data_IF_822280864707
#
_entry.id   IF_822280864707
#
_cell.length_a   1.000
_cell.length_b   1.000
_cell.length_c   1.000
_cell.angle_alpha   90.00
_cell.angle_beta   90.00
_cell.angle_gamma   90.00
#
_symmetry.space_group_name_H-M   'P 1'
#
loop_
_entity.id
_entity.type
_entity.pdbx_description
1 polymer ?
#
# COMPACT_ATOMS: atom_id res chain seq x y z
N UNK A 1 5.27 20.69 -38.25
CA UNK A 1 4.77 20.90 -37.02
C UNK A 1 4.68 22.12 -36.61
N UNK A 2 3.39 22.19 -36.17
CA UNK A 2 2.83 23.87 -35.99
C UNK A 2 3.35 24.01 -34.51
N UNK A 3 3.97 25.24 -33.88
CA UNK A 3 3.64 26.07 -32.51
C UNK A 3 2.39 25.59 -31.98
N UNK A 4 2.11 25.55 -30.82
CA UNK A 4 0.69 25.46 -29.76
C UNK A 4 -0.33 26.38 -30.59
N UNK A 5 0.29 27.71 -30.93
CA UNK A 5 -0.55 29.08 -31.35
C UNK A 5 -1.47 29.04 -32.58
N UNK A 6 -0.38 28.69 -33.59
CA UNK A 6 -0.94 28.00 -34.93
C UNK A 6 -1.47 26.88 -34.98
N UNK A 7 -1.23 25.91 -33.95
CA UNK A 7 -2.00 24.66 -33.92
C UNK A 7 -3.69 25.03 -33.57
N UNK A 8 -3.78 25.58 -32.77
CA UNK A 8 -4.88 25.94 -32.01
C UNK A 8 -5.75 27.23 -33.29
N UNK A 9 -4.94 27.84 -33.89
CA UNK A 9 -5.91 28.91 -35.17
C UNK A 9 -6.27 28.05 -36.43
N UNK A 10 -5.82 27.00 -36.47
CA UNK A 10 -6.45 25.46 -37.48
C UNK A 10 -7.75 25.02 -37.18
N UNK A 11 -7.49 25.04 -35.80
CA UNK A 11 -8.83 24.44 -34.97
C UNK A 11 -9.89 25.71 -34.48
N UNK A 12 -9.52 26.62 -34.47
CA UNK A 12 -10.40 27.71 -34.04
C UNK A 12 -11.31 28.01 -35.15
N UNK A 13 -10.19 27.96 -36.38
CA UNK A 13 -10.67 28.09 -37.69
C UNK A 13 -12.07 27.24 -38.40
N UNK A 14 -12.14 26.03 -37.85
CA UNK A 14 -13.25 25.20 -38.20
C UNK A 14 -14.33 25.43 -36.71
N UNK A 15 -13.62 25.31 -35.42
CA UNK A 15 -14.41 25.56 -34.03
C UNK A 15 -13.86 26.29 -33.16
N UNK A 16 -14.40 27.80 -32.70
CA UNK A 16 -13.76 28.35 -31.41
C UNK A 16 -13.89 27.00 -30.34
N UNK A 17 -15.00 26.47 -30.24
CA UNK A 17 -15.28 26.00 -29.04
C UNK A 17 -14.17 24.35 -28.77
N UNK A 18 -14.43 23.87 -29.56
CA UNK A 18 -13.20 22.87 -29.93
C UNK A 18 -11.86 23.15 -29.68
N UNK A 19 -11.61 24.28 -29.99
CA UNK A 19 -10.09 24.97 -29.75
C UNK A 19 -9.87 25.90 -28.11
N UNK A 20 -10.98 25.94 -27.59
CA UNK A 20 -10.95 25.94 -25.91
C UNK A 20 -10.79 24.92 -25.37
N UNK A 21 -11.17 23.30 -25.92
CA UNK A 21 -11.56 22.51 -25.35
C UNK A 21 -10.26 21.85 -24.85
N UNK A 22 -9.77 21.46 -26.70
CA UNK A 22 -8.44 21.30 -26.89
C UNK A 22 -6.96 22.01 -26.04
N UNK A 23 -7.07 23.29 -25.69
CA UNK A 23 -6.46 24.27 -24.94
C UNK A 23 -6.37 23.53 -23.67
N UNK A 24 -7.65 23.86 -23.17
CA UNK A 24 -7.61 23.37 -21.94
C UNK A 24 -7.24 22.11 -21.15
N UNK A 25 -7.58 20.75 -22.20
CA UNK A 25 -6.78 19.81 -21.83
C UNK A 25 -5.46 19.80 -22.07
N UNK A 26 -4.95 20.34 -23.10
CA UNK A 26 -3.43 20.58 -23.29
C UNK A 26 -2.75 21.29 -21.86
N UNK A 27 -3.27 22.06 -21.63
CA UNK A 27 -2.79 22.99 -20.52
C UNK A 27 -2.86 22.07 -18.67
N UNK A 28 -3.87 21.16 -19.05
CA UNK A 28 -4.00 20.47 -17.47
C UNK A 28 -3.08 19.09 -17.62
N UNK A 29 -2.74 18.80 -18.64
CA UNK A 29 -1.90 18.20 -19.40
C UNK A 29 -0.70 18.55 -18.93
N UNK A 30 -0.24 19.53 -19.38
CA UNK A 30 1.35 20.42 -19.06
C UNK A 30 1.27 20.40 -17.66
N UNK A 31 0.42 20.80 -16.56
CA UNK A 31 0.36 21.04 -15.44
C UNK A 31 0.48 19.80 -14.57
N UNK A 32 0.05 18.81 -14.92
CA UNK A 32 0.46 17.68 -14.28
C UNK A 32 1.64 16.52 -14.93
N UNK A 33 2.29 17.20 -16.02
CA UNK A 33 2.95 16.19 -16.71
C UNK A 33 4.16 16.12 -15.72
N UNK A 34 4.83 15.21 -15.02
CA UNK A 34 6.28 15.59 -14.19
C UNK A 34 7.90 15.69 -15.35
N UNK A 35 7.43 15.84 -16.57
CA UNK A 35 8.03 16.70 -17.81
C UNK A 35 7.83 18.29 -18.45
N UNK A 36 8.09 19.24 -17.84
CA UNK A 36 7.56 20.29 -18.87
C UNK A 36 7.41 20.38 -20.23
N UNK A 37 8.42 19.69 -20.91
CA UNK A 37 8.96 19.74 -22.39
C UNK A 37 7.95 18.14 -23.32
N UNK A 38 8.27 17.30 -22.24
CA UNK A 38 7.76 15.77 -23.13
C UNK A 38 6.42 15.70 -23.32
N UNK A 39 5.59 15.18 -24.21
CA UNK A 39 4.33 14.93 -24.29
C UNK A 39 4.77 12.97 -24.62
N UNK A 40 3.71 12.30 -22.92
CA UNK A 40 4.12 10.86 -23.25
C UNK A 40 2.93 9.94 -23.72
N UNK A 41 3.07 8.94 -23.35
CA UNK A 41 1.70 8.18 -23.55
C UNK A 41 0.95 8.30 -22.45
N UNK A 42 1.58 8.14 -21.15
CA UNK A 42 0.99 7.95 -19.71
C UNK A 42 -0.01 9.68 -20.09
N UNK A 43 0.44 10.23 -19.83
CA UNK A 43 0.11 11.81 -19.74
C UNK A 43 -1.10 11.90 -20.62
N UNK A 44 -1.42 11.66 -21.76
CA UNK A 44 -2.41 11.12 -22.35
C UNK A 44 -3.36 10.70 -22.44
N UNK A 45 -3.22 8.87 -21.85
CA UNK A 45 -3.97 8.10 -21.29
C UNK A 45 -4.73 8.87 -20.35
N UNK A 46 -3.80 9.33 -18.78
CA UNK A 46 -4.62 9.84 -17.69
C UNK A 46 -5.28 10.86 -18.36
N UNK A 47 -5.16 11.82 -19.40
CA UNK A 47 -6.41 12.85 -19.47
C UNK A 47 -7.18 12.12 -20.43
N UNK A 48 -7.43 11.37 -21.24
CA UNK A 48 -8.80 10.81 -22.61
C UNK A 48 -9.30 9.74 -21.40
N UNK A 49 -8.88 8.82 -20.49
CA UNK A 49 -9.43 7.68 -20.30
C UNK A 49 -9.71 8.48 -18.45
N UNK A 50 -9.16 9.29 -17.53
CA UNK A 50 -9.32 9.86 -16.02
C UNK A 50 -10.19 11.00 -16.50
N UNK A 51 -9.26 12.34 -16.93
CA UNK A 51 -9.30 13.92 -16.25
C UNK A 51 -10.50 13.90 -17.44
N UNK A 52 -10.88 13.60 -18.63
CA UNK A 52 -11.58 14.65 -19.29
C UNK A 52 -13.10 13.80 -19.05
N UNK A 53 -13.30 12.26 -18.48
CA UNK A 53 -14.46 11.77 -18.39
C UNK A 53 -15.19 12.20 -16.54
N UNK A 54 -14.11 12.13 -16.21
CA UNK A 54 -14.49 12.83 -14.47
C UNK A 54 -15.20 14.27 -14.22
N UNK A 55 -14.28 15.32 -15.45
CA UNK A 55 -14.56 16.42 -15.70
C UNK A 55 -16.26 16.35 -16.28
N UNK A 56 -16.60 15.58 -16.94
CA UNK A 56 -17.89 15.53 -17.60
C UNK A 56 -19.23 15.23 -16.51
N UNK A 57 -18.50 13.98 -15.79
CA UNK A 57 -19.27 13.70 -14.54
C UNK A 57 -19.23 14.07 -13.26
N UNK A 58 -19.31 15.46 -13.11
CA UNK A 58 -19.10 16.25 -11.75
C UNK A 58 -19.97 16.29 -10.92
N UNK A 59 -20.24 15.88 -9.11
CA UNK A 59 -21.68 15.88 -8.50
C UNK A 59 -22.06 17.09 -8.40
N UNK A 60 -23.23 17.45 -9.15
CA UNK A 60 -23.89 18.35 -8.52
C UNK A 60 -24.54 19.69 -9.53
N UNK A 61 -23.61 19.46 -11.13
CA UNK A 61 -23.97 20.72 -12.12
C UNK A 61 -23.55 19.88 -13.58
N UNK A 62 -23.65 20.73 -14.59
CA UNK A 62 -23.05 20.74 -15.86
C UNK A 62 -21.77 20.16 -15.76
N UNK A 63 -21.65 19.07 -16.57
CA UNK A 63 -20.21 18.94 -16.62
C UNK A 63 -19.31 19.89 -17.41
N UNK A 64 -18.11 19.94 -17.26
CA UNK A 64 -17.04 20.32 -18.24
C UNK A 64 -16.98 20.54 -19.97
N UNK A 65 -17.65 19.72 -20.10
CA UNK A 65 -17.28 18.83 -21.52
C UNK A 65 -19.25 18.82 -21.55
N UNK A 66 -19.33 18.95 -22.67
CA UNK A 66 -20.91 18.12 -23.05
C UNK A 66 -20.45 17.19 -23.87
N UNK A 67 -19.48 17.51 -24.73
CA UNK A 67 -19.40 16.55 -25.74
C UNK A 67 -18.33 16.00 -25.62
N UNK A 68 -18.25 14.41 -24.96
CA UNK A 68 -17.01 13.62 -24.58
C UNK A 68 -16.00 13.60 -26.06
N UNK A 69 -16.35 12.61 -26.82
CA UNK A 69 -15.85 12.40 -28.09
C UNK A 69 -15.44 13.70 -28.79
N UNK A 70 -16.17 14.85 -29.49
CA UNK A 70 -15.94 15.70 -30.01
C UNK A 70 -14.29 16.56 -29.07
N UNK A 71 -14.66 16.17 -28.16
CA UNK A 71 -13.78 17.23 -26.90
C UNK A 71 -12.10 16.26 -26.84
N UNK A 72 -12.32 14.73 -27.24
CA UNK A 72 -11.32 13.81 -27.09
C UNK A 72 -10.91 14.12 -28.97
N UNK A 73 -11.81 14.32 -29.49
CA UNK A 73 -11.47 14.48 -31.30
C UNK A 73 -10.65 15.75 -31.53
N UNK A 74 -10.67 17.02 -30.78
CA UNK A 74 -9.86 18.18 -31.08
C UNK A 74 -8.87 17.87 -30.25
N UNK A 75 -8.59 17.46 -29.17
CA UNK A 75 -7.44 16.72 -28.35
C UNK A 75 -6.51 16.17 -29.18
N UNK A 76 -6.67 15.24 -30.19
CA UNK A 76 -6.32 14.19 -30.95
C UNK A 76 -5.66 15.21 -31.83
N UNK A 77 -6.57 16.03 -32.23
CA UNK A 77 -6.40 16.76 -33.94
C UNK A 77 -5.34 17.52 -33.74
N UNK A 78 -5.23 18.38 -32.16
CA UNK A 78 -3.82 19.28 -31.53
C UNK A 78 -2.75 18.28 -31.05
N UNK A 79 -2.80 17.50 -30.97
CA UNK A 79 -1.55 16.28 -30.49
C UNK A 79 -1.24 15.99 -32.13
N UNK A 80 -1.88 16.11 -32.87
CA UNK A 80 -1.03 15.62 -34.36
C UNK A 80 -1.03 16.65 -35.19
N UNK A 81 -1.04 18.00 -35.28
CA UNK A 81 -0.87 19.35 -35.59
C UNK A 81 0.60 19.52 -34.50
N UNK A 82 1.15 19.17 -33.34
CA UNK A 82 1.93 19.32 -32.68
C UNK A 82 3.08 18.21 -33.28
N UNK A 83 2.48 17.35 -34.22
CA UNK A 83 3.71 16.26 -34.39
C UNK A 83 3.95 15.31 -33.45
N UNK A 84 2.73 14.99 -32.40
CA UNK A 84 2.72 14.04 -31.85
C UNK A 84 1.72 13.07 -32.39
N UNK A 85 2.06 12.41 -33.66
CA UNK A 85 0.61 11.75 -34.29
C UNK A 85 0.67 10.56 -33.33
N UNK A 86 1.72 9.04 -33.02
CA UNK A 86 1.47 8.50 -32.03
C UNK A 86 0.79 9.04 -30.30
N UNK A 87 -0.04 9.34 -30.26
CA UNK A 87 -0.52 9.89 -28.70
C UNK A 87 -2.07 10.15 -29.38
N UNK A 88 -1.45 11.14 -30.31
CA UNK A 88 -3.27 11.40 -31.57
C UNK A 88 -4.11 9.94 -31.59
N UNK A 89 -3.10 8.79 -31.92
CA UNK A 89 -3.45 7.57 -31.99
C UNK A 89 -4.64 6.99 -31.12
N UNK A 90 -3.58 7.39 -29.85
CA UNK A 90 -4.32 6.67 -28.31
C UNK A 90 -5.68 7.78 -28.06
N UNK A 91 -6.03 8.80 -28.00
CA UNK A 91 -7.51 9.56 -28.40
C UNK A 91 -8.31 8.72 -28.91
N UNK A 92 -8.01 7.96 -30.38
CA UNK A 92 -8.99 8.12 -31.47
C UNK A 92 -9.16 6.12 -31.31
N UNK A 93 -8.56 6.01 -30.55
CA UNK A 93 -8.33 4.40 -30.02
C UNK A 93 -10.12 3.79 -30.17
N UNK A 94 -9.64 2.24 -30.83
CA UNK A 94 -11.05 2.25 -30.10
C UNK A 94 -11.65 1.78 -28.62
N UNK A 95 -10.31 1.68 -27.90
CA UNK A 95 -10.22 1.42 -26.40
C UNK A 95 -10.25 2.68 -25.83
N UNK A 96 -10.39 3.58 -25.70
CA UNK A 96 -10.88 5.15 -25.63
C UNK A 96 -12.24 5.40 -25.68
N UNK A 97 -12.62 5.21 -26.97
CA UNK A 97 -14.01 5.46 -27.70
C UNK A 97 -14.84 5.05 -26.32
N UNK A 98 -14.74 3.31 -25.92
CA UNK A 98 -15.74 2.24 -25.28
C UNK A 98 -15.04 3.00 -24.03
N UNK A 99 -14.31 3.96 -22.95
CA UNK A 99 -14.25 4.07 -22.03
C UNK A 99 -14.81 5.62 -22.04
N UNK A 100 -14.97 6.33 -22.93
CA UNK A 100 -15.79 7.66 -23.40
C UNK A 100 -17.25 7.42 -22.80
N UNK A 101 -17.84 6.67 -23.99
CA UNK A 101 -19.15 5.91 -23.90
C UNK A 101 -19.87 5.38 -22.56
N UNK A 102 -18.80 4.85 -22.13
CA UNK A 102 -18.83 4.04 -20.48
C UNK A 102 -18.59 5.25 -19.21
N UNK A 103 -18.41 6.05 -19.56
CA UNK A 103 -18.21 7.27 -18.39
C UNK A 103 -19.27 7.62 -17.18
N UNK A 104 -20.37 7.63 -18.02
CA UNK A 104 -21.61 8.17 -16.92
C UNK A 104 -21.78 6.36 -16.20
N UNK A 105 -21.18 5.41 -16.12
CA UNK A 105 -21.67 4.31 -15.54
C UNK A 105 -20.43 3.76 -14.85
N UNK A 106 -21.21 3.84 -13.47
CA UNK A 106 -19.90 3.45 -12.32
C UNK A 106 -19.80 2.12 -11.90
N UNK A 107 -20.30 1.11 -12.55
CA UNK A 107 -19.58 -0.19 -12.75
C UNK A 107 -18.93 -0.43 -14.01
N UNK A 108 -19.03 -0.28 -15.13
CA UNK A 108 -18.41 -0.44 -16.35
C UNK A 108 -17.25 0.35 -16.42
N UNK A 109 -17.64 1.51 -15.98
CA UNK A 109 -16.23 2.72 -16.51
C UNK A 109 -14.81 2.32 -15.52
N UNK A 110 -15.01 2.31 -14.04
CA UNK A 110 -14.37 1.60 -13.94
C UNK A 110 -12.72 0.39 -14.21
N UNK A 111 -14.18 -0.56 -14.79
CA UNK A 111 -13.59 -1.87 -15.37
C UNK A 111 -12.87 -1.74 -16.78
N UNK A 112 -13.18 -0.65 -17.33
CA UNK A 112 -12.54 -0.63 -18.45
C UNK A 112 -11.41 0.20 -19.01
N UNK A 113 -11.10 1.43 -17.09
CA UNK A 113 -9.97 1.73 -17.32
C UNK A 113 -9.15 0.61 -17.01
N UNK A 114 -9.67 0.33 -15.86
CA UNK A 114 -8.47 -0.69 -15.27
C UNK A 114 -7.80 -1.53 -15.96
N UNK A 115 -8.48 -2.04 -16.87
CA UNK A 115 -7.92 -3.14 -18.03
C UNK A 115 -7.40 -2.42 -19.43
N UNK A 116 -7.96 -1.73 -19.64
CA UNK A 116 -7.02 -0.26 -20.76
C UNK A 116 -5.37 0.35 -19.81
N UNK A 117 -5.26 0.33 -18.55
CA UNK A 117 -4.26 -0.02 -18.00
C UNK A 117 -3.49 -0.46 -17.95
N UNK A 118 -3.98 -1.92 -17.48
CA UNK A 118 -3.03 -2.80 -17.47
C UNK A 118 -2.37 -3.58 -18.53
N UNK A 119 -3.51 -3.08 -20.38
CA UNK A 119 -3.18 -3.46 -21.03
C UNK A 119 -2.17 -2.37 -21.83
N UNK A 120 -2.15 -1.39 -21.14
CA UNK A 120 -1.01 0.00 -22.14
C UNK A 120 0.53 0.09 -21.61
N UNK A 121 0.89 -1.54 -20.78
CA UNK A 121 2.52 -1.12 -21.08
C UNK A 121 2.66 0.02 -20.21
N UNK A 122 2.14 1.14 -19.91
CA UNK A 122 3.12 2.24 -19.27
C UNK A 122 2.34 2.50 -17.81
N UNK A 123 1.44 1.82 -17.12
CA UNK A 123 0.97 1.88 -15.96
C UNK A 123 2.39 1.11 -15.13
N UNK A 124 2.61 2.24 -14.12
CA UNK A 124 3.54 1.93 -12.90
C UNK A 124 2.85 0.34 -12.32
N UNK A 125 3.48 -0.80 -12.22
CA UNK A 125 3.07 -2.05 -11.09
C UNK A 125 3.50 -1.79 -9.76
N UNK A 126 2.64 -1.93 -8.73
CA UNK A 126 2.89 -1.66 -7.35
C UNK A 126 4.19 -2.48 -6.66
N UNK A 127 5.01 -2.28 -6.12
CA UNK A 127 6.24 -3.12 -5.61
C UNK A 127 6.22 -3.31 -4.03
N UNK A 128 7.16 -4.11 -4.14
CA UNK A 128 7.68 -4.61 -2.75
C UNK A 128 7.44 -3.80 -1.06
N UNK A 129 7.92 -2.34 -1.74
CA UNK A 129 8.29 -1.25 -0.63
C UNK A 129 6.85 -0.51 -0.85
N UNK A 130 5.88 -0.91 -1.94
CA UNK A 130 5.11 0.42 -1.75
C UNK A 130 4.01 -0.18 -3.18
N UNK A 131 2.86 0.00 -2.53
CA UNK A 131 1.08 -0.11 -3.49
C UNK A 131 0.82 2.01 -3.67
N UNK A 132 0.34 1.82 -4.84
CA UNK A 132 0.19 2.98 -5.45
C UNK A 132 -1.71 3.42 -4.99
N UNK A 133 -1.54 4.70 -4.47
CA UNK A 133 -2.80 5.12 -3.84
C UNK A 133 -3.99 5.39 -5.08
N UNK A 134 -5.31 5.31 -5.06
CA UNK A 134 -6.17 5.55 -5.91
C UNK A 134 -6.28 7.25 -5.45
N UNK A 135 -6.15 7.75 -4.67
CA UNK A 135 -6.21 9.37 -4.75
C UNK A 135 -4.55 9.44 -4.36
N UNK A 136 -3.41 9.50 -4.89
CA UNK A 136 -2.35 9.95 -4.58
C UNK A 136 -2.48 11.55 -4.82
N UNK A 137 -0.99 12.14 -4.05
CA UNK A 137 -0.90 14.05 -3.98
C UNK A 137 -0.26 14.19 -4.60
N UNK A 138 -0.06 15.35 -5.05
CA UNK A 138 0.66 16.05 -6.10
C UNK A 138 2.31 15.08 -6.48
N UNK A 139 2.75 14.67 -5.64
CA UNK A 139 4.10 13.89 -5.55
C UNK A 139 4.06 12.52 -5.61
N UNK A 140 3.20 11.95 -5.64
CA UNK A 140 2.81 10.60 -6.25
C UNK A 140 2.47 10.86 -7.48
N UNK A 141 1.41 11.78 -7.88
CA UNK A 141 1.25 12.23 -9.24
C UNK A 141 2.43 12.26 -10.24
N UNK A 142 3.06 13.10 -10.08
CA UNK A 142 4.24 13.19 -10.25
C UNK A 142 5.01 11.94 -10.58
N UNK A 143 5.25 11.10 -9.62
CA UNK A 143 5.88 10.07 -9.71
C UNK A 143 5.51 8.76 -10.65
N UNK A 144 4.00 8.70 -10.59
CA UNK A 144 3.19 8.17 -11.42
C UNK A 144 3.50 8.10 -13.12
N UNK A 145 3.82 9.87 -13.09
CA UNK A 145 4.02 10.45 -14.46
C UNK A 145 5.37 9.68 -15.02
N UNK A 146 6.47 9.79 -13.96
CA UNK A 146 7.77 9.52 -14.16
C UNK A 146 8.07 8.44 -14.35
N UNK A 147 7.40 7.61 -13.64
CA UNK A 147 7.20 5.53 -13.82
C UNK A 147 6.73 5.40 -15.49
N UNK A 148 5.83 6.33 -15.45
CA UNK A 148 5.02 5.85 -17.22
C UNK A 148 5.66 6.28 -17.96
N UNK A 149 6.62 7.61 -17.85
CA UNK A 149 7.83 8.07 -18.86
C UNK A 149 8.84 6.50 -19.10
N UNK A 150 9.64 6.17 -17.79
CA UNK A 150 10.61 5.54 -18.04
C UNK A 150 10.27 4.13 -18.73
N UNK A 151 8.80 3.39 -18.63
CA UNK A 151 8.33 2.06 -18.73
C UNK A 151 8.25 2.68 -20.35
N UNK A 152 7.69 3.49 -21.00
CA UNK A 152 7.23 3.83 -22.19
C UNK A 152 8.58 3.91 -22.93
N UNK A 153 9.93 4.99 -22.15
CA UNK A 153 11.24 4.68 -23.06
C UNK A 153 12.02 3.63 -23.11
N UNK A 154 11.60 2.43 -21.57
CA UNK A 154 12.43 1.02 -22.07
C UNK A 154 11.57 0.27 -22.86
N UNK A 155 10.31 0.31 -23.08
CA UNK A 155 9.58 -0.43 -24.10
C UNK A 155 9.74 0.14 -25.53
N UNK A 156 9.85 1.19 -26.13
CA UNK A 156 10.67 1.86 -27.41
C UNK A 156 11.61 1.46 -27.06
N UNK A 157 12.56 1.23 -26.44
CA UNK A 157 13.96 0.55 -26.60
C UNK A 157 14.06 -0.80 -26.95
N UNK A 158 13.08 -1.52 -26.71
CA UNK A 158 13.02 -3.12 -26.62
C UNK A 158 13.23 -3.42 -25.26
N UNK A 159 13.71 -2.95 -24.56
CA UNK A 159 14.60 -3.54 -23.36
C UNK A 159 13.22 -3.94 -22.74
N UNK A 160 11.54 -3.65 -22.58
CA UNK A 160 10.91 -4.04 -22.15
C UNK A 160 9.69 -4.32 -23.25
N UNK A 161 8.84 -5.83 -23.04
CA UNK A 161 7.93 -6.25 -23.39
C UNK A 161 6.66 -5.46 -23.88
N UNK A 162 6.59 -5.03 -24.64
CA UNK A 162 5.24 -4.00 -24.97
C UNK A 162 3.69 -4.62 -24.65
N UNK A 163 3.40 -5.89 -24.36
CA UNK A 163 2.47 -6.98 -24.34
C UNK A 163 1.88 -6.96 -22.78
N UNK A 164 2.85 -6.04 -21.97
CA UNK A 164 2.77 -6.07 -20.06
C UNK A 164 3.66 -7.48 -20.03
N UNK A 165 4.00 -8.19 -20.44
CA UNK A 165 5.31 -9.54 -20.09
C UNK A 165 6.08 -8.70 -19.32
N UNK A 166 6.59 -9.30 -18.48
CA UNK A 166 8.22 -8.53 -18.10
C UNK A 166 7.70 -7.99 -16.88
N UNK A 167 6.70 -8.41 -16.01
CA UNK A 167 6.61 -7.69 -14.37
C UNK A 167 7.64 -7.61 -13.83
N UNK A 168 8.67 -8.49 -13.20
CA UNK A 168 9.79 -8.14 -12.67
C UNK A 168 10.84 -7.02 -13.32
N UNK A 169 10.48 -6.87 -14.86
CA UNK A 169 11.50 -5.67 -15.31
C UNK A 169 10.89 -4.08 -14.46
N UNK A 170 9.73 -4.15 -14.77
CA UNK A 170 8.77 -3.14 -14.37
C UNK A 170 8.70 -2.77 -13.17
N UNK A 171 8.75 -3.71 -11.97
CA UNK A 171 9.23 -3.63 -10.86
C UNK A 171 10.31 -2.81 -10.19
N UNK A 172 11.48 -3.55 -11.18
CA UNK A 172 13.03 -3.39 -10.93
C UNK A 172 13.20 -1.48 -11.63
N UNK A 173 12.51 -0.96 -12.48
CA UNK A 173 12.44 0.01 -13.33
C UNK A 173 11.85 0.97 -12.30
N UNK A 174 10.98 0.65 -11.38
CA UNK A 174 10.40 1.98 -10.74
C UNK A 174 10.57 1.88 -9.52
N UNK A 175 11.17 0.52 -8.93
CA UNK A 175 12.54 0.31 -7.50
C UNK A 175 13.61 1.25 -7.89
N UNK A 176 13.95 1.76 -9.14
CA UNK A 176 15.17 2.21 -9.51
C UNK A 176 14.91 3.80 -9.37
N UNK A 177 13.76 4.42 -9.84
CA UNK A 177 13.45 5.32 -9.75
C UNK A 177 12.74 6.03 -8.62
N UNK A 178 12.20 4.93 -7.80
CA UNK A 178 12.34 5.25 -6.50
C UNK A 178 13.24 5.74 -5.29
N UNK A 179 14.27 4.85 -5.55
CA UNK A 179 15.61 5.52 -5.24
C UNK A 179 16.40 6.55 -5.85
N UNK A 180 16.24 6.91 -6.71
CA UNK A 180 17.07 8.03 -7.77
C UNK A 180 16.90 8.90 -6.62
N UNK A 181 17.11 9.90 -6.50
CA UNK A 181 17.24 11.57 -6.53
C UNK A 181 16.23 11.95 -7.64
N UNK A 182 15.63 12.88 -7.16
CA UNK A 182 14.97 14.17 -8.04
C UNK A 182 16.08 14.75 -8.69
N UNK A 183 16.34 15.15 -10.19
CA UNK A 183 16.74 15.55 -10.91
C UNK A 183 17.62 17.02 -10.42
N UNK A 184 17.24 18.13 -8.94
CA UNK A 184 18.01 18.60 -8.83
C UNK A 184 18.30 18.88 -6.97
N UNK A 185 17.35 17.48 -6.90
CA UNK A 185 17.33 17.42 -5.11
C UNK A 185 18.28 16.54 -4.37
N UNK A 186 18.98 16.64 -3.10
CA UNK A 186 19.60 14.94 -2.23
C UNK A 186 18.36 14.54 -2.00
N UNK A 187 16.98 14.34 -1.97
CA UNK A 187 16.22 13.57 -1.42
C UNK A 187 15.22 12.64 -2.72
N UNK A 188 15.41 11.26 -2.67
CA UNK A 188 14.84 10.08 -3.47
C UNK A 188 13.09 10.75 -3.67
N UNK A 189 13.03 9.50 -4.89
CA UNK A 189 11.01 9.97 -5.04
C UNK A 189 10.51 9.43 -4.30
N UNK A 190 10.85 8.09 -2.92
CA UNK A 190 10.35 7.43 -1.95
C UNK A 190 10.10 8.31 -0.80
N UNK A 191 11.25 9.25 -0.45
CA UNK A 191 11.57 10.00 1.02
C UNK A 191 10.55 11.11 0.48
N UNK A 192 9.98 11.96 -0.72
CA UNK A 192 9.23 12.78 -0.55
C UNK A 192 7.95 12.19 -0.77
N UNK A 193 7.43 10.46 -1.56
CA UNK A 193 6.48 10.32 -1.64
C UNK A 193 5.88 9.68 0.20
N UNK A 194 6.95 9.59 0.68
CA UNK A 194 6.86 8.97 2.06
C UNK A 194 6.19 10.27 3.03
N UNK A 195 7.13 11.17 3.03
CA UNK A 195 6.57 12.28 3.36
C UNK A 195 4.85 13.48 2.97
N UNK A 196 4.77 13.00 1.70
CA UNK A 196 3.75 13.35 1.48
C UNK A 196 2.74 12.66 1.85
N UNK A 197 2.48 11.37 1.83
CA UNK A 197 1.72 10.31 2.24
C UNK A 197 1.68 10.27 4.04
N UNK A 198 2.66 10.36 4.24
CA UNK A 198 2.70 10.39 6.26
C UNK A 198 2.04 12.06 6.55
N UNK A 199 1.96 13.19 5.46
CA UNK A 199 1.19 14.61 5.83
C UNK A 199 -0.23 14.71 5.22
N UNK A 200 -0.50 13.26 4.74
CA UNK A 200 -1.88 12.97 3.88
C UNK A 200 -2.27 11.79 5.53
N UNK A 201 -1.65 10.93 6.35
CA UNK A 201 -2.27 9.91 6.55
C UNK A 201 -2.72 10.48 8.11
N UNK A 202 -1.39 11.05 8.77
CA UNK A 202 -1.90 12.03 10.28
C UNK A 202 -2.60 12.71 10.53
N UNK A 203 -3.18 13.63 9.59
CA UNK A 203 -4.20 14.88 9.44
C UNK A 203 -5.77 13.74 9.18
N UNK A 204 -5.36 12.77 8.53
CA UNK A 204 -6.40 12.15 8.34
C UNK A 204 -7.70 11.75 9.36
N UNK A 205 -8.80 11.36 8.68
CA UNK A 205 -10.24 11.47 9.92
C UNK A 205 -9.98 11.35 11.16
N UNK A 206 -10.66 12.13 12.35
CA UNK A 206 -11.50 10.91 13.05
C UNK A 206 -11.33 11.46 14.63
N UNK A 207 -9.27 11.10 14.63
CA UNK A 207 -9.01 11.17 16.57
C UNK A 207 -7.53 12.67 16.22
N UNK A 208 -8.33 13.55 17.42
CA UNK A 208 -7.31 14.52 17.79
C UNK A 208 -6.17 13.41 18.57
N UNK A 209 -6.71 12.49 19.51
CA UNK A 209 -5.62 11.81 20.36
C UNK A 209 -5.00 11.15 19.78
N UNK A 210 -5.60 10.60 18.33
CA UNK A 210 -4.27 9.99 17.24
C UNK A 210 -3.11 10.17 16.55
N UNK A 211 -4.23 11.75 16.48
CA UNK A 211 -3.27 12.81 15.49
C UNK A 211 -2.18 13.54 16.10
N UNK A 212 -2.00 13.85 17.98
CA UNK A 212 -1.39 14.10 18.32
C UNK A 212 0.03 12.82 18.67
N UNK A 213 -0.28 11.86 19.16
CA UNK A 213 0.16 10.31 19.41
C UNK A 213 1.34 10.88 17.34
N UNK A 214 0.69 10.61 16.45
CA UNK A 214 1.38 10.52 15.03
C UNK A 214 2.28 11.67 15.14
N UNK A 215 1.53 12.77 15.11
CA UNK A 215 2.62 13.87 14.89
C UNK A 215 4.14 14.14 15.47
N UNK A 216 4.01 13.09 16.62
CA UNK A 216 4.79 12.84 17.60
C UNK A 216 5.80 11.53 16.77
N UNK A 217 5.35 10.63 16.34
CA UNK A 217 5.73 9.51 15.64
C UNK A 217 6.12 9.46 14.40
N UNK A 218 6.06 10.94 14.02
CA UNK A 218 6.29 11.05 12.42
C UNK A 218 7.93 10.55 12.13
N UNK A 219 8.95 11.20 12.69
CA UNK A 219 10.51 11.05 12.42
C UNK A 219 10.37 9.65 12.83
N UNK A 220 9.78 8.79 13.71
CA UNK A 220 9.65 7.50 13.74
C UNK A 220 9.40 6.52 12.58
N UNK A 221 8.42 6.98 12.41
CA UNK A 221 8.00 6.33 11.08
C UNK A 221 8.54 6.30 9.78
N UNK A 222 8.77 7.71 8.98
CA UNK A 222 9.81 8.11 8.12
C UNK A 222 10.85 7.55 8.25
N UNK A 223 12.05 7.11 9.33
CA UNK A 223 12.94 6.66 9.23
C UNK A 223 12.97 4.95 8.70
N UNK A 224 13.32 4.15 7.87
CA UNK A 224 13.79 2.81 7.96
C UNK A 224 13.83 1.97 9.48
N UNK A 225 13.26 0.98 9.56
CA UNK A 225 13.78 0.04 10.75
C UNK A 225 14.89 -0.43 10.64
N UNK A 226 15.55 -0.22 11.43
CA UNK A 226 16.85 -0.87 12.23
C UNK A 226 17.07 -1.89 11.84
N UNK A 227 17.99 -2.74 11.22
CA UNK A 227 18.17 -4.58 10.65
C UNK A 227 18.20 -4.76 12.05
N UNK A 228 18.25 -5.80 12.66
CA UNK A 228 18.59 -7.21 13.72
C UNK A 228 18.38 -8.54 13.33
N UNK A 229 19.44 -9.29 13.55
CA UNK A 229 19.27 -10.79 13.33
C UNK A 229 18.32 -11.59 13.76
N UNK A 230 17.46 -11.49 15.30
CA UNK A 230 16.63 -12.47 15.33
C UNK A 230 15.15 -11.22 16.14
N UNK A 231 14.37 -11.09 15.17
CA UNK A 231 12.83 -10.56 15.72
C UNK A 231 12.05 -11.11 16.31
N UNK A 232 11.40 -12.56 15.30
CA UNK A 232 10.38 -13.20 15.89
C UNK A 232 10.75 -14.70 16.00
N UNK A 233 11.47 -15.10 17.04
CA UNK A 233 12.31 -16.56 17.27
C UNK A 233 11.36 -17.58 17.52
N UNK A 234 10.14 -17.36 17.70
CA UNK A 234 9.27 -18.30 18.09
C UNK A 234 8.28 -18.72 16.40
N UNK A 235 8.19 -17.73 16.30
CA UNK A 235 7.65 -17.70 14.46
C UNK A 235 8.67 -18.53 13.88
N UNK A 236 9.96 -17.89 13.73
CA UNK A 236 10.63 -18.67 12.92
C UNK A 236 11.07 -20.29 13.43
N UNK A 237 10.87 -20.17 14.85
CA UNK A 237 10.18 -21.82 14.84
C UNK A 237 9.74 -22.68 14.07
N UNK A 238 8.24 -21.90 14.31
CA UNK A 238 7.16 -22.46 13.65
C UNK A 238 7.26 -22.53 11.86
N UNK A 239 8.01 -21.43 11.42
CA UNK A 239 7.99 -21.64 9.78
C UNK A 239 9.29 -22.34 9.88
N UNK A 240 10.45 -22.56 10.32
CA UNK A 240 11.33 -24.07 9.97
C UNK A 240 11.20 -25.74 10.14
N UNK A 241 9.87 -25.68 10.86
CA UNK A 241 9.57 -26.51 11.49
C UNK A 241 8.24 -26.98 10.09
N UNK A 242 7.74 -26.27 9.71
CA UNK A 242 6.77 -26.30 8.83
C UNK A 242 7.70 -26.00 7.01
N UNK A 243 9.01 -26.29 6.90
CA UNK A 243 9.70 -26.00 5.56
C UNK A 243 9.50 -27.41 5.37
N UNK A 244 9.36 -27.56 3.55
CA UNK A 244 9.38 -28.91 2.89
C UNK A 244 8.09 -29.97 2.96
N UNK A 245 8.54 -30.91 3.54
CA UNK A 245 7.71 -32.13 3.67
C UNK A 245 6.55 -31.51 5.35
N UNK A 246 6.65 -30.15 6.16
CA UNK A 246 5.93 -30.10 6.84
C UNK A 246 5.32 -30.60 8.31
N UNK A 247 5.40 -29.92 9.22
CA UNK A 247 4.66 -30.58 10.15
C UNK A 247 3.28 -31.46 9.87
N UNK A 248 3.38 -32.51 10.80
CA UNK A 248 2.42 -33.57 10.86
C UNK A 248 1.48 -32.86 11.58
N UNK A 249 0.26 -32.81 11.58
CA UNK A 249 -1.18 -32.24 12.34
C UNK A 249 -1.71 -33.68 12.70
N UNK A 250 -1.51 -33.75 14.24
CA UNK A 250 -2.41 -34.83 15.18
C UNK A 250 -4.14 -35.15 14.45
N UNK A 251 -4.21 -36.10 14.79
CA UNK A 251 -5.75 -36.11 13.90
C UNK A 251 -6.42 -35.53 14.17
N UNK A 252 -6.47 -34.78 15.36
CA UNK A 252 -7.59 -33.52 15.96
C UNK A 252 -7.38 -32.13 15.42
N UNK A 253 -6.44 -32.58 14.60
CA UNK A 253 -5.71 -30.99 13.83
C UNK A 253 -4.62 -30.40 14.64
N UNK A 254 -4.00 -30.21 15.81
CA UNK A 254 -3.42 -29.89 16.64
C UNK A 254 -1.70 -30.18 16.22
N UNK A 255 -0.56 -29.21 16.72
CA UNK A 255 1.00 -29.46 16.00
C UNK A 255 1.09 -30.71 17.05
N UNK A 256 1.97 -30.93 16.83
CA UNK A 256 2.53 -32.30 17.43
C UNK A 256 3.36 -32.04 18.93
N UNK A 257 3.54 -33.06 19.62
CA UNK A 257 3.47 -32.41 21.09
C UNK A 257 5.02 -31.80 21.06
N UNK A 258 6.06 -32.17 20.62
CA UNK A 258 7.54 -31.67 20.27
C UNK A 258 7.87 -30.68 19.73
N UNK A 259 6.86 -30.52 18.34
CA UNK A 259 7.14 -28.85 18.22
C UNK A 259 6.55 -27.55 19.36
N UNK A 260 4.99 -28.50 19.55
CA UNK A 260 4.65 -27.54 20.92
C UNK A 260 5.59 -27.39 22.13
N UNK A 261 6.58 -28.23 22.27
CA UNK A 261 7.74 -28.06 23.35
C UNK A 261 8.70 -27.20 22.99
N UNK A 262 8.80 -27.37 21.96
CA UNK A 262 10.12 -26.08 21.12
C UNK A 262 9.40 -24.87 21.15
N UNK A 263 8.26 -24.53 20.80
CA UNK A 263 7.37 -23.31 20.65
C UNK A 263 7.27 -22.67 22.28
N UNK A 264 6.87 -24.04 23.39
CA UNK A 264 6.41 -22.92 24.71
C UNK A 264 7.93 -22.86 25.09
N UNK A 265 9.02 -23.39 24.84
CA UNK A 265 10.30 -22.82 25.28
C UNK A 265 10.93 -21.60 24.88
N UNK A 266 10.52 -21.50 23.02
CA UNK A 266 11.19 -20.25 22.63
C UNK A 266 10.43 -19.05 23.14
N UNK A 267 8.84 -19.34 23.79
CA UNK A 267 7.63 -18.28 24.19
C UNK A 267 7.51 -17.70 24.91
N UNK A 268 8.21 -16.57 25.54
CA UNK A 268 8.06 -15.89 26.92
C UNK A 268 6.44 -15.84 27.23
N UNK A 269 5.59 -15.52 26.27
CA UNK A 269 3.66 -15.89 26.46
C UNK A 269 3.39 -17.31 27.21
N UNK A 270 4.72 -18.04 27.17
CA UNK A 270 3.99 -19.80 27.38
C UNK A 270 4.91 -19.60 29.17
N UNK A 271 5.72 -19.05 29.51
CA UNK A 271 6.19 -19.31 30.90
C UNK A 271 4.96 -18.51 31.75
N UNK A 272 3.66 -17.33 31.42
CA UNK A 272 3.09 -16.94 32.66
C UNK A 272 1.76 -17.92 32.55
N UNK A 273 1.85 -19.10 31.73
CA UNK A 273 0.88 -20.08 31.45
C UNK A 273 0.67 -21.17 32.60
N UNK A 274 -0.52 -21.21 33.35
CA UNK A 274 -0.21 -22.40 34.54
C UNK A 274 -0.68 -24.05 34.30
N UNK A 275 -0.65 -23.89 32.73
CA UNK A 275 -0.72 -25.23 32.37
C UNK A 275 0.02 -26.24 31.86
N UNK A 276 0.03 -27.85 32.69
CA UNK A 276 0.83 -28.66 32.56
C UNK A 276 0.75 -29.79 31.60
N UNK A 277 -0.16 -29.10 29.95
CA UNK A 277 -0.21 -30.11 29.03
C UNK A 277 0.95 -30.14 28.27
N UNK A 278 1.16 -31.37 27.34
CA UNK A 278 1.79 -31.34 26.35
C UNK A 278 1.13 -31.47 24.56
N UNK A 279 -0.22 -31.14 24.88
CA UNK A 279 -0.78 -30.85 23.57
C UNK A 279 -1.07 -29.08 23.40
N UNK A 280 -1.43 -28.53 22.30
CA UNK A 280 -1.06 -27.22 21.51
C UNK A 280 -2.94 -26.90 22.59
N UNK A 281 -3.75 -27.42 22.66
CA UNK A 281 -5.01 -26.97 23.34
C UNK A 281 -4.62 -26.40 24.74
N UNK A 282 -3.81 -27.27 25.41
CA UNK A 282 -2.85 -26.30 26.91
C UNK A 282 -1.99 -25.07 26.67
N UNK A 283 -1.84 -24.70 25.08
CA UNK A 283 -0.97 -23.66 25.02
C UNK A 283 -1.68 -22.66 24.19
N UNK A 284 -2.80 -21.76 24.92
CA UNK A 284 -3.09 -20.71 23.66
C UNK A 284 -2.46 -19.85 23.11
N UNK A 285 -1.26 -19.10 23.78
CA UNK A 285 0.22 -19.00 23.27
C UNK A 285 0.37 -19.09 21.54
N UNK A 286 0.78 -20.67 21.75
CA UNK A 286 1.09 -21.47 20.99
C UNK A 286 0.01 -21.40 19.77
N UNK A 287 -1.04 -21.99 20.25
CA UNK A 287 -2.29 -22.08 19.18
C UNK A 287 -2.60 -20.52 18.12
N UNK A 288 -2.59 -19.50 19.16
CA UNK A 288 -2.33 -18.12 18.68
C UNK A 288 -1.28 -17.58 17.66
N UNK A 289 0.04 -18.01 17.70
CA UNK A 289 1.31 -18.17 16.85
C UNK A 289 0.99 -18.51 15.66
N UNK A 290 0.65 -19.78 15.52
CA UNK A 290 -0.48 -20.35 14.33
C UNK A 290 -1.16 -19.83 13.40
N UNK A 291 -2.43 -19.31 14.57
CA UNK A 291 -3.52 -18.77 13.78
C UNK A 291 -3.12 -17.36 13.52
N UNK A 292 -2.08 -16.70 13.92
CA UNK A 292 -1.37 -15.72 13.16
C UNK A 292 -0.68 -16.05 12.28
N UNK A 293 0.15 -16.64 12.08
CA UNK A 293 1.00 -17.66 11.18
C UNK A 293 0.11 -18.23 9.88
N UNK A 294 -1.06 -18.42 9.86
CA UNK A 294 -2.38 -18.85 9.04
C UNK A 294 -2.52 -17.44 8.42
N UNK A 295 -3.30 -16.61 9.07
CA UNK A 295 -4.01 -15.39 8.76
C UNK A 295 -2.68 -14.38 8.02
N UNK A 296 -1.83 -14.34 8.29
CA UNK A 296 -0.12 -13.72 7.73
C UNK A 296 -0.11 -14.35 6.26
N UNK A 297 -1.12 -15.67 6.13
CA UNK A 297 -0.65 -16.74 4.82
C UNK A 297 0.96 -16.72 4.63
N UNK A 298 1.35 -17.50 6.07
CA UNK A 298 2.55 -17.74 6.04
C UNK A 298 2.91 -19.46 6.20
N UNK A 299 1.92 -19.98 6.49
CA UNK A 299 1.69 -20.96 6.21
C UNK A 299 0.07 -21.95 6.07
N UNK A 300 0.21 -23.06 5.98
CA UNK A 300 -1.08 -23.50 5.35
C UNK A 300 -1.29 -24.87 5.67
N UNK A 301 -2.43 -25.54 5.70
CA UNK A 301 -2.74 -26.47 6.24
C UNK A 301 -3.34 -27.17 4.81
N UNK A 302 -2.24 -28.47 4.35
CA UNK A 302 -2.51 -29.18 3.44
C UNK A 302 -2.37 -30.78 3.73
N UNK A 303 -3.86 -31.56 3.35
CA UNK A 303 -2.69 -32.93 3.61
C UNK A 303 -3.12 -33.17 5.17
N UNK A 304 -3.78 -32.60 5.83
CA UNK A 304 -3.15 -33.17 7.40
C UNK A 304 -1.70 -32.97 8.13
N UNK A 305 -1.20 -32.02 7.61
CA UNK A 305 0.12 -31.20 7.38
C UNK A 305 -0.36 -29.77 7.77
N UNK A 306 0.77 -29.05 8.24
CA UNK A 306 1.33 -27.46 8.12
C UNK A 306 2.45 -27.13 7.34
N UNK A 307 2.49 -26.74 6.39
CA UNK A 307 3.38 -26.62 5.77
C UNK A 307 3.24 -24.86 5.20
N UNK A 308 5.27 -24.32 5.66
CA UNK A 308 5.22 -23.40 4.89
C UNK A 308 4.59 -22.70 3.54
N UNK A 309 4.05 -21.87 2.92
CA UNK A 309 3.62 -21.30 1.88
C UNK A 309 4.98 -20.95 0.81
N UNK A 310 4.66 -20.58 0.13
CA UNK A 310 5.93 -20.50 -0.70
C UNK A 310 6.42 -18.85 -0.33
N UNK A 311 5.56 -17.79 0.14
CA UNK A 311 6.25 -16.58 0.79
C UNK A 311 6.13 -17.26 2.04
N UNK A 312 5.88 -18.09 2.53
CA UNK A 312 6.86 -18.62 4.20
C UNK A 312 7.95 -18.76 4.34
N UNK A 313 8.31 -19.39 2.68
CA UNK A 313 9.62 -20.48 2.64
C UNK A 313 10.29 -19.20 2.27
N UNK A 314 10.37 -18.34 1.64
CA UNK A 314 11.04 -17.02 1.07
C UNK A 314 11.77 -16.40 2.16
N UNK A 315 11.13 -16.46 3.44
CA UNK A 315 11.34 -15.52 4.49
C UNK A 315 11.98 -15.89 5.77
N UNK A 316 12.21 -17.49 5.51
CA UNK A 316 12.98 -18.21 6.87
C UNK A 316 14.30 -17.42 6.92
N UNK A 317 14.74 -17.25 5.84
CA UNK A 317 16.20 -17.11 5.68
C UNK A 317 16.74 -15.61 5.42
N UNK A 318 15.49 -14.39 5.65
CA UNK A 318 15.49 -13.29 5.30
C UNK A 318 14.59 -12.68 6.94
N UNK A 319 15.28 -12.21 8.01
CA UNK A 319 15.00 -12.01 9.29
C UNK A 319 13.85 -10.67 8.37
N UNK A 320 14.71 -9.62 7.95
CA UNK A 320 14.60 -8.47 7.81
C UNK A 320 12.96 -8.26 6.81
N UNK A 321 12.82 -9.09 6.07
CA UNK A 321 11.60 -9.07 4.92
C UNK A 321 10.38 -10.20 5.41
N UNK A 322 10.85 -11.05 6.81
CA UNK A 322 9.90 -11.65 7.93
C UNK A 322 9.17 -10.56 8.72
N UNK A 323 9.69 -9.43 8.87
CA UNK A 323 9.66 -8.43 9.84
C UNK A 323 8.93 -7.31 9.58
N UNK A 324 9.17 -7.30 8.10
CA UNK A 324 8.08 -6.40 7.16
C UNK A 324 6.83 -6.99 6.96
N UNK A 325 7.22 -8.32 6.71
CA UNK A 325 5.48 -9.21 6.18
C UNK A 325 4.74 -9.29 7.67
N UNK A 326 5.64 -9.63 8.67
CA UNK A 326 4.55 -9.44 10.18
C UNK A 326 3.91 -8.21 10.32
N UNK A 327 4.87 -6.86 10.29
CA UNK A 327 4.44 -5.99 10.38
C UNK A 327 3.38 -5.06 9.49
N UNK A 328 3.42 -5.31 7.95
CA UNK A 328 2.29 -5.56 7.09
C UNK A 328 1.13 -5.65 7.51
N UNK A 329 1.14 -6.90 7.97
CA UNK A 329 0.10 -7.85 8.62
C UNK A 329 -0.88 -7.63 9.79
N UNK A 330 -0.05 -7.06 10.48
CA UNK A 330 -0.44 -7.10 12.37
C UNK A 330 -1.43 -6.04 12.88
N UNK A 331 -1.81 -4.97 11.44
CA UNK A 331 -2.82 -3.94 11.34
C UNK A 331 -3.64 -4.26 10.45
N UNK A 332 -4.58 -4.68 10.90
CA UNK A 332 -5.85 -4.75 9.50
C UNK A 332 -5.40 -2.99 8.70
N UNK A 333 -5.73 -3.71 7.27
CA UNK A 333 -5.29 -2.69 6.12
C UNK A 333 -6.66 -1.70 6.33
N UNK A 334 -8.07 -2.67 6.36
CA UNK A 334 -9.36 -2.11 6.55
C UNK A 334 -9.62 -1.47 7.87
N UNK A 335 -10.76 -0.43 7.39
CA UNK A 335 -10.71 0.97 8.76
C UNK A 335 -11.68 0.08 9.80
N UNK A 336 -11.64 -0.69 10.09
CA UNK A 336 -12.53 -1.49 10.82
C UNK A 336 -11.61 -1.49 12.29
N UNK A 337 -12.61 -1.36 13.44
CA UNK A 337 -12.31 -1.28 14.56
C UNK A 337 -10.93 -1.85 15.16
N UNK A 338 -10.45 -2.99 14.75
CA UNK A 338 -9.26 -3.51 14.95
C UNK A 338 -7.79 -2.42 14.86
N UNK A 339 -8.33 -1.74 13.58
CA UNK A 339 -7.32 -1.14 13.05
C UNK A 339 -7.06 0.22 13.36
N UNK A 340 -7.73 1.16 14.10
CA UNK A 340 -7.28 2.14 14.87
C UNK A 340 -7.04 1.66 16.10
N UNK A 341 -7.49 0.82 16.86
CA UNK A 341 -7.51 1.08 17.77
C UNK A 341 -6.08 0.12 18.51
N UNK A 342 -5.05 -0.70 17.41
CA UNK A 342 -3.85 -1.41 17.04
C UNK A 342 -3.21 -0.32 16.85
N UNK A 343 -3.40 0.41 16.12
CA UNK A 343 -2.32 1.89 15.86
C UNK A 343 -2.36 2.82 16.93
N UNK A 344 -3.02 2.84 17.87
CA UNK A 344 -3.26 3.46 19.28
C UNK A 344 -2.12 3.18 20.25
N UNK A 345 -2.44 1.28 20.28
CA UNK A 345 -1.83 0.72 21.29
C UNK A 345 -0.38 0.96 20.48
N UNK A 346 0.43 0.49 19.11
CA UNK A 346 1.60 0.79 19.32
C UNK A 346 2.06 2.00 19.45
N UNK A 347 1.22 3.05 18.96
CA UNK A 347 1.71 4.47 19.16
C UNK A 347 2.24 4.61 20.53
N UNK A 348 1.70 4.67 21.62
CA UNK A 348 1.63 4.70 22.76
C UNK A 348 2.68 4.10 23.46
N UNK A 349 2.86 2.61 22.85
CA UNK A 349 4.19 2.03 23.07
C UNK A 349 5.37 2.57 22.56
N UNK A 350 5.46 3.06 21.90
CA UNK A 350 6.57 3.87 20.97
C UNK A 350 6.85 5.34 21.47
N UNK A 351 5.28 6.01 21.97
CA UNK A 351 5.86 7.41 22.74
C UNK A 351 6.24 7.04 24.38
N UNK A 352 6.32 6.24 24.65
CA UNK A 352 6.89 5.86 26.35
C UNK A 352 7.45 4.26 26.45
N UNK A 353 8.90 4.48 26.82
CA UNK A 353 9.24 3.13 27.13
C UNK A 353 8.80 1.84 27.68
N UNK A 354 7.88 2.25 28.82
CA UNK A 354 6.79 0.96 29.43
C UNK A 354 5.55 2.23 29.72
N UNK A 355 4.85 1.44 29.96
CA UNK A 355 3.23 1.82 29.43
C UNK A 355 2.72 1.00 30.88
N UNK A 356 1.48 1.45 31.53
CA UNK A 356 0.51 0.91 32.27
C UNK A 356 -0.76 0.27 31.00
N UNK A 357 -1.02 -1.07 31.26
CA UNK A 357 -2.31 -1.20 30.41
C UNK A 357 -3.55 -0.72 30.40
N UNK A 358 -3.79 -0.13 31.76
CA UNK A 358 -4.88 1.12 31.90
C UNK A 358 -4.87 1.99 31.36
N UNK A 359 -3.72 2.86 30.71
CA UNK A 359 -3.37 4.31 30.22
C UNK A 359 -3.12 3.61 28.63
N UNK A 360 -3.03 2.53 28.00
CA UNK A 360 -3.17 2.12 26.78
C UNK A 360 -4.48 1.89 26.30
N UNK A 361 -5.16 1.27 27.17
CA UNK A 361 -6.76 1.52 27.03
C UNK A 361 -7.95 2.36 27.17
N UNK A 362 -7.01 3.34 27.93
CA UNK A 362 -7.72 4.93 28.08
C UNK A 362 -7.57 5.39 26.50
N UNK A 363 -6.38 5.53 25.73
CA UNK A 363 -5.78 6.23 24.47
C UNK A 363 -6.67 5.61 23.64
N UNK A 364 -6.87 4.02 23.79
CA UNK A 364 -7.87 3.72 22.58
C UNK A 364 -8.74 3.91 22.78
N UNK A 365 -9.85 4.16 24.30
CA UNK A 365 -10.86 4.45 24.64
C UNK A 365 -11.48 5.85 23.97
N UNK A 366 -10.26 7.17 24.08
CA UNK A 366 -10.39 8.11 23.73
C UNK A 366 -10.14 7.81 21.50
N UNK A 367 -9.47 7.44 21.17
CA UNK A 367 -9.36 7.07 19.68
C UNK A 367 -10.93 6.66 19.06
N UNK A 368 -11.03 5.47 19.90
CA UNK A 368 -12.38 4.98 19.33
C UNK A 368 -14.03 5.89 19.29
N UNK A 369 -13.46 6.56 20.57
CA UNK A 369 -14.48 7.36 20.81
C UNK A 369 -14.69 8.86 19.81
N UNK A 370 -13.82 9.29 19.64
CA UNK A 370 -13.67 10.43 18.86
C UNK A 370 -13.63 10.49 17.61
N UNK A 371 -13.46 8.90 17.34
CA UNK A 371 -13.71 8.50 15.77
C UNK A 371 -15.05 7.89 14.98
N UNK A 372 -15.90 7.98 16.25
CA UNK A 372 -17.23 7.65 16.11
C UNK A 372 -17.33 6.04 16.52
N UNK A 373 -16.50 5.45 16.55
CA UNK A 373 -16.42 3.98 16.29
C UNK A 373 -16.69 3.10 17.93
N UNK A 374 -17.87 2.17 17.59
CA UNK A 374 -18.35 1.54 18.73
C UNK A 374 -17.27 0.56 18.90
N UNK A 375 -16.38 -0.11 20.24
CA UNK A 375 -16.12 -0.94 20.82
C UNK A 375 -15.75 -1.21 22.28
N UNK A 376 -15.19 -2.26 22.64
CA UNK A 376 -14.96 -2.18 24.30
C UNK A 376 -13.21 -1.80 24.29
N UNK A 377 -12.86 -0.86 24.08
CA UNK A 377 -11.10 -0.22 24.50
C UNK A 377 -10.41 -1.47 25.03
N UNK A 378 -11.13 -2.19 26.16
CA UNK A 378 -9.86 -3.11 27.01
C UNK A 378 -9.74 -4.18 26.08
N UNK A 379 -10.94 -4.79 25.46
CA UNK A 379 -11.21 -5.87 24.44
C UNK A 379 -9.93 -5.55 23.71
N UNK A 380 -9.74 -4.48 22.91
CA UNK A 380 -9.47 -4.19 21.68
C UNK A 380 -7.78 -4.33 22.58
N UNK A 381 -7.58 -3.54 23.68
CA UNK A 381 -6.41 -2.95 24.05
C UNK A 381 -6.06 -4.29 24.16
N UNK A 382 -6.29 -5.52 25.02
CA UNK A 382 -5.85 -6.90 25.20
C UNK A 382 -5.64 -7.90 24.70
N UNK A 383 -6.39 -7.95 23.44
CA UNK A 383 -5.95 -8.88 22.01
C UNK A 383 -5.32 -8.72 21.75
N UNK A 384 -4.62 -7.00 21.38
CA UNK A 384 -3.85 -6.90 20.46
C UNK A 384 -2.21 -6.79 21.12
N UNK A 385 -2.58 -6.47 22.62
CA UNK A 385 -1.26 -7.23 23.60
C UNK A 385 -1.11 -8.39 23.57
N UNK A 386 -1.61 -8.75 23.52
CA UNK A 386 -1.88 -10.42 23.03
C UNK A 386 -1.10 -11.02 22.30
N UNK A 387 -0.94 -10.47 21.18
CA UNK A 387 -0.77 -10.79 20.01
C UNK A 387 0.69 -10.58 20.01
N UNK A 388 1.34 -9.12 20.41
CA UNK A 388 2.42 -8.82 20.35
C UNK A 388 2.88 -9.86 21.03
N UNK A 389 2.69 -10.16 22.29
CA UNK A 389 3.51 -11.05 23.45
C UNK A 389 3.36 -12.40 23.13
N UNK A 390 2.94 -12.86 21.94
CA UNK A 390 3.17 -13.93 20.85
C UNK A 390 4.07 -13.69 20.35
N UNK A 391 4.24 -12.80 19.81
CA UNK A 391 5.21 -12.38 18.26
C UNK A 391 6.82 -12.31 19.50
N UNK A 392 6.83 -12.05 20.43
CA UNK A 392 7.82 -11.78 21.39
C UNK A 392 7.98 -10.20 20.84
N UNK A 393 7.48 -9.69 21.04
CA UNK A 393 7.19 -8.04 20.93
C UNK A 393 7.21 -6.98 22.01
N UNK A 394 6.82 -7.41 22.68
CA UNK A 394 6.71 -6.73 24.51
C UNK A 394 7.64 -7.99 25.00
N UNK A 395 8.06 -6.82 26.39
CA UNK A 395 9.21 -6.64 27.45
C UNK A 395 8.27 -7.62 28.91
N UNK A 396 7.23 -7.73 28.63
CA UNK A 396 6.34 -8.04 29.61
C UNK A 396 5.64 -9.73 29.78
N UNK A 397 4.98 -9.89 30.52
CA UNK A 397 3.72 -10.95 30.91
C UNK A 397 2.20 -10.47 30.97
N UNK A 398 1.88 -10.94 31.02
CA UNK A 398 -0.22 -10.89 31.17
C UNK A 398 -0.30 -10.06 32.40
N UNK A 399 -0.08 -10.30 33.40
CA UNK A 399 0.12 -10.04 34.76
C UNK A 399 0.98 -8.79 35.34
N UNK A 400 2.14 -8.02 34.14
CA UNK A 400 2.80 -6.85 33.85
C UNK A 400 2.22 -5.81 34.56
N UNK A 401 2.60 -4.71 35.69
CA UNK A 401 2.08 -3.62 35.72
C UNK A 401 1.89 -2.57 34.94
N UNK A 402 3.31 -2.78 33.80
CA UNK A 402 3.72 -2.23 33.00
C UNK A 402 4.14 -2.81 31.67
N UNK A 403 4.21 -2.00 30.38
CA UNK A 403 4.54 -3.20 29.09
C UNK A 403 5.37 -2.36 28.61
N UNK A 404 6.28 -2.39 27.93
CA UNK A 404 7.45 -1.72 26.87
C UNK A 404 7.44 -2.73 25.44
N UNK A 405 7.90 -2.36 24.60
CA UNK A 405 8.37 -3.04 23.27
C UNK A 405 9.79 -3.71 23.66
N UNK A 406 9.61 -4.78 23.37
CA UNK A 406 10.87 -5.30 23.15
C UNK A 406 11.85 -4.19 22.15
N UNK A 407 13.30 -4.17 21.42
CA UNK A 407 13.47 -3.91 20.12
C UNK A 407 13.58 -4.63 18.99
N UNK A 408 13.09 -6.02 18.72
CA UNK A 408 11.56 -6.13 17.57
C UNK A 408 10.92 -5.79 17.72
N UNK A 409 9.87 -5.93 18.91
CA UNK A 409 9.07 -5.08 19.20
C UNK A 409 8.49 -3.52 18.74
N UNK A 410 10.03 -2.62 18.75
CA UNK A 410 9.80 -1.68 18.08
C UNK A 410 10.21 -1.73 16.64
N UNK A 411 10.69 -2.33 16.00
CA UNK A 411 11.15 -2.74 14.97
C UNK A 411 10.09 -2.82 13.91
N UNK A 412 8.84 -3.72 14.97
CA UNK A 412 8.27 -4.10 14.34
C UNK A 412 6.81 -3.25 14.09
N UNK A 413 6.28 -2.52 15.29
CA UNK A 413 5.68 -1.07 15.79
C UNK A 413 5.10 -0.33 14.64
N UNK A 414 6.83 0.42 14.35
CA UNK A 414 7.43 1.47 13.31
C UNK A 414 7.16 0.96 11.86
N UNK A 415 7.58 -0.44 11.94
CA UNK A 415 7.30 -1.17 10.65
C UNK A 415 5.31 -0.92 10.45
N UNK A 416 4.87 -1.44 10.79
CA UNK A 416 3.60 -1.96 10.78
C UNK A 416 2.70 -0.35 10.40
N UNK A 417 3.40 0.55 11.48
CA UNK A 417 2.84 2.34 11.15
C UNK A 417 3.34 2.45 10.11
N UNK A 418 4.32 2.01 9.69
CA UNK A 418 5.08 2.52 8.55
C UNK A 418 4.39 1.93 6.70
N UNK A 419 3.85 0.67 7.24
CA UNK A 419 3.07 -0.06 6.24
C UNK A 419 1.88 0.79 5.73
N UNK A 420 1.08 1.57 7.02
CA UNK A 420 -0.65 1.85 6.89
C UNK A 420 -0.19 3.28 5.72
N UNK A 421 1.18 3.60 5.37
CA UNK A 421 1.54 4.73 4.66
C UNK A 421 2.18 4.37 3.15
N UNK A 422 2.94 3.45 3.13
CA UNK A 422 3.09 2.51 1.98
C UNK A 422 2.19 1.66 1.63
N UNK A 423 1.11 1.10 2.02
CA UNK A 423 0.17 0.24 1.34
C UNK A 423 -1.30 0.46 1.74
N UNK A 424 -1.42 1.52 1.09
CA UNK A 424 -2.75 1.94 1.69
C UNK A 424 -4.34 1.26 0.92
N UNK A 425 -5.43 1.44 1.40
CA UNK A 425 -6.56 0.32 1.09
C UNK A 425 -6.98 0.93 -0.32
N UNK A 426 -6.75 0.29 -1.55
CA UNK A 426 -7.89 1.26 -2.59
C UNK A 426 -8.80 0.87 -2.54
#
# INVERSE_FOLDING_TARGET
MHDLDSALDVIRARDDTAAKHAHALWHVMRATAAHPTKVTRYDVQQMVWRTLPGAHVRPGGDGAFEDLHGTCDAFAELLHLLGHERYAEVCRSPVTHRILDAAGDPVRYPELVARAWAESGVQPPDTPVLTWSDQGGPVETALHAACGRLLEEAVEAGTLPADGSGEPMRVGLVMRLLTSPEAEGEETWFARLLDERLDAWIPGRGSQTRREMLVRLRPEVRRAPETTEDRLPALLVLLESCRGAGARLTASGYLPTALVASLAAAMPACRATTTAGRSESHWPPVALLRTLAESMHLVERTAGRLRTTDQGTCLIDDADSLLMTVGERLITADRTIPGPAAEAVLAALLLEDRMAPARITEKVGHVLSEEGLPGDPRLHTTTFLTHLRVLDATDADATARRVGLTPAGRALARWSLRARVLFPTR
#
